data_IF_050103935221
#
_entry.id   IF_050103935221
#
_cell.length_a   1.000
_cell.length_b   1.000
_cell.length_c   1.000
_cell.angle_alpha   90.00
_cell.angle_beta   90.00
_cell.angle_gamma   90.00
#
_symmetry.space_group_name_H-M   'P 1'
#
loop_
_entity.id
_entity.type
_entity.pdbx_description
1 polymer ?
#
# COMPACT_ATOMS: atom_id res chain seq x y z
N UNK A 1 8.88 -12.21 17.94
CA UNK A 1 9.01 -13.26 16.91
C UNK A 1 9.66 -12.34 15.46
N UNK A 2 9.51 -11.49 15.17
CA UNK A 2 9.82 -10.42 14.28
C UNK A 2 11.44 -10.12 14.38
N UNK A 3 11.63 -9.38 15.50
CA UNK A 3 12.85 -8.98 15.57
C UNK A 3 14.08 -10.34 15.81
N UNK A 4 13.95 -11.41 15.92
CA UNK A 4 14.59 -12.65 16.35
C UNK A 4 14.57 -13.37 14.43
N UNK A 5 13.65 -13.11 13.89
CA UNK A 5 13.67 -13.74 12.21
C UNK A 5 14.56 -12.69 11.62
N UNK A 6 15.01 -11.56 11.87
CA UNK A 6 15.21 -10.41 10.82
C UNK A 6 16.70 -10.08 11.48
N UNK A 7 16.87 -10.62 13.10
CA UNK A 7 18.51 -9.87 13.57
C UNK A 7 19.61 -9.86 12.70
N UNK A 8 19.64 -11.18 11.87
CA UNK A 8 20.73 -11.30 10.90
C UNK A 8 20.81 -11.00 9.88
N UNK A 9 19.94 -10.38 9.82
CA UNK A 9 19.73 -9.43 8.16
C UNK A 9 20.10 -8.00 7.71
N UNK A 10 21.40 -8.30 6.64
CA UNK A 10 22.40 -6.81 6.18
C UNK A 10 21.99 -5.53 6.59
N UNK A 11 20.87 -5.33 6.42
CA UNK A 11 20.10 -4.15 6.96
C UNK A 11 19.26 -3.88 7.87
N UNK A 12 18.63 -4.52 8.68
CA UNK A 12 18.14 -4.80 9.54
C UNK A 12 18.65 -4.11 10.95
N UNK A 13 19.63 -3.51 11.36
CA UNK A 13 19.99 -2.74 12.23
C UNK A 13 19.47 -1.06 12.18
N UNK A 14 19.72 -0.61 10.67
CA UNK A 14 19.30 0.31 10.57
C UNK A 14 17.98 0.57 10.18
N UNK A 15 16.89 -0.61 10.29
CA UNK A 15 15.36 -1.02 9.64
C UNK A 15 14.57 -0.65 11.31
N UNK A 16 15.65 -1.73 12.54
CA UNK A 16 15.08 -1.47 13.75
C UNK A 16 14.48 -0.45 14.26
N UNK A 17 14.91 0.93 14.03
CA UNK A 17 14.62 2.00 14.74
C UNK A 17 13.50 2.83 13.78
N UNK A 18 13.55 2.47 12.57
CA UNK A 18 12.25 2.64 11.92
C UNK A 18 11.17 2.08 12.16
N UNK A 19 11.11 0.97 12.59
CA UNK A 19 9.82 0.11 12.58
C UNK A 19 9.49 0.60 13.93
N UNK A 20 10.21 0.55 15.24
CA UNK A 20 10.06 0.75 15.97
C UNK A 20 8.05 1.44 16.90
N UNK A 21 8.12 2.11 15.97
CA UNK A 21 6.74 3.20 16.25
C UNK A 21 5.52 2.09 15.92
N UNK A 22 6.03 1.09 14.81
CA UNK A 22 4.71 0.40 14.50
C UNK A 22 4.73 -0.67 15.56
N UNK A 23 5.62 -1.49 16.95
CA UNK A 23 5.10 -1.87 18.20
C UNK A 23 4.63 -1.07 19.17
N UNK A 24 4.82 -0.03 19.36
CA UNK A 24 4.29 1.11 20.24
C UNK A 24 2.86 1.25 19.89
N UNK A 25 2.38 0.92 18.43
CA UNK A 25 1.47 1.09 17.85
C UNK A 25 0.53 -0.33 18.53
N UNK A 26 1.10 -1.17 18.37
CA UNK A 26 0.75 -2.75 18.83
C UNK A 26 0.35 -2.22 20.14
N UNK A 27 1.13 -1.76 21.04
CA UNK A 27 0.57 -1.89 22.53
C UNK A 27 -0.37 -0.98 23.04
N UNK A 28 -0.64 -0.10 22.14
CA UNK A 28 -2.38 0.41 22.21
C UNK A 28 -3.54 0.07 21.35
N UNK A 29 -3.23 -1.42 21.09
CA UNK A 29 -4.47 -2.21 20.94
C UNK A 29 -5.37 -1.94 19.51
N UNK A 30 -5.11 -0.28 18.22
CA UNK A 30 -5.75 -0.21 17.76
C UNK A 30 -5.15 -0.54 16.55
N UNK A 31 -5.62 -1.61 15.97
CA UNK A 31 -5.41 -2.22 14.46
C UNK A 31 -5.07 -1.13 13.35
N UNK A 32 -5.99 -0.16 13.35
CA UNK A 32 -6.38 1.33 12.58
C UNK A 32 -4.50 1.94 12.71
N UNK A 33 -4.32 2.25 14.01
CA UNK A 33 -2.98 2.72 14.08
C UNK A 33 -2.13 1.92 13.60
N UNK A 34 -1.47 0.91 13.70
CA UNK A 34 -1.01 -0.15 13.34
C UNK A 34 -0.78 -0.34 11.56
N UNK A 35 -1.95 0.04 11.35
CA UNK A 35 -1.96 0.08 9.62
C UNK A 35 -1.62 0.89 9.04
N UNK A 36 -2.32 2.37 10.27
CA UNK A 36 -1.18 3.57 9.43
C UNK A 36 -0.26 3.70 9.46
N UNK A 37 0.53 3.08 10.72
CA UNK A 37 1.79 3.64 11.14
C UNK A 37 3.05 3.00 9.91
N UNK A 38 2.59 1.54 10.01
CA UNK A 38 3.14 0.67 9.35
C UNK A 38 3.41 1.21 7.48
N UNK A 39 2.33 1.35 6.96
CA UNK A 39 1.91 2.03 5.62
C UNK A 39 2.99 3.10 5.69
N UNK A 40 2.64 4.05 6.51
CA UNK A 40 3.63 5.07 6.62
C UNK A 40 4.98 5.00 6.38
N UNK A 41 5.33 4.23 7.40
CA UNK A 41 6.36 3.94 7.52
C UNK A 41 7.41 3.17 6.50
N UNK A 42 6.62 2.39 5.60
CA UNK A 42 7.07 1.64 4.51
C UNK A 42 6.78 3.28 3.19
N UNK A 43 5.98 3.96 3.33
CA UNK A 43 5.74 4.78 2.16
C UNK A 43 7.24 5.88 2.19
N UNK A 44 7.47 5.81 3.73
CA UNK A 44 8.72 6.94 3.76
C UNK A 44 10.28 6.30 3.67
N UNK A 45 10.54 4.60 3.60
CA UNK A 45 11.37 4.39 3.76
C UNK A 45 12.15 4.23 2.29
N UNK A 46 10.66 4.07 1.42
CA UNK A 46 10.70 4.09 -0.11
C UNK A 46 10.87 5.17 -0.92
N UNK A 47 10.79 6.17 0.05
CA UNK A 47 11.05 7.99 -0.85
C UNK A 47 9.58 8.57 -1.46
N UNK A 48 8.52 7.52 -0.77
CA UNK A 48 7.33 8.05 -2.01
C UNK A 48 7.02 9.43 -1.57
N UNK A 49 6.79 10.30 -2.92
CA UNK A 49 6.38 12.10 -2.61
C UNK A 49 4.59 11.90 -2.55
N UNK A 50 4.07 10.67 -2.78
CA UNK A 50 2.44 11.17 -2.08
C UNK A 50 2.37 11.72 -1.32
N UNK A 51 0.93 12.05 -1.00
CA UNK A 51 0.20 12.76 0.38
C UNK A 51 -0.95 11.52 0.56
N UNK A 52 -0.63 11.61 1.55
CA UNK A 52 -1.51 10.72 2.45
C UNK A 52 -2.92 11.53 2.99
N UNK A 53 -3.76 10.91 2.82
CA UNK A 53 -5.12 12.13 3.46
C UNK A 53 -6.10 11.32 3.98
N UNK A 54 -6.18 12.13 5.38
CA UNK A 54 -6.90 11.66 6.33
C UNK A 54 -8.61 12.31 6.14
N UNK A 55 -9.59 11.48 5.77
CA UNK A 55 -10.90 12.10 5.31
C UNK A 55 -11.64 11.77 6.57
N UNK A 56 -12.12 12.94 7.22
CA UNK A 56 -12.98 12.81 8.16
C UNK A 56 -14.46 13.10 8.33
N UNK A 57 -15.40 12.79 8.87
CA UNK A 57 -16.68 13.65 8.68
C UNK A 57 -17.43 13.04 7.43
N UNK A 58 -16.80 11.69 7.00
CA UNK A 58 -17.51 11.37 6.03
C UNK A 58 -19.10 9.98 6.93
N UNK A 59 -20.20 10.30 6.21
CA UNK A 59 -21.15 9.30 6.24
C UNK A 59 -20.69 7.32 6.86
N UNK A 60 -20.97 7.37 7.89
CA UNK A 60 -21.11 6.06 8.36
C UNK A 60 -22.42 4.99 7.25
N UNK A 61 -21.96 4.50 6.13
CA UNK A 61 -22.12 3.50 5.42
C UNK A 61 -21.77 2.17 5.50
N UNK A 62 -22.75 1.39 5.16
CA UNK A 62 -22.78 -0.10 6.04
C UNK A 62 -22.31 -0.77 4.80
N UNK A 63 -22.46 0.06 3.74
CA UNK A 63 -21.88 -0.95 2.04
C UNK A 63 -20.34 -0.60 1.88
N UNK A 64 -19.83 -1.20 1.92
CA UNK A 64 -18.15 -1.32 1.50
C UNK A 64 -17.47 0.08 0.26
N UNK A 65 -18.38 -0.52 -0.93
CA UNK A 65 -18.02 0.02 -2.07
C UNK A 65 -18.47 1.83 -1.90
N UNK A 66 -19.39 2.10 -1.35
CA UNK A 66 -20.20 3.15 -0.86
C UNK A 66 -18.97 4.02 0.06
N UNK A 67 -18.45 3.51 0.85
CA UNK A 67 -17.30 4.11 1.85
C UNK A 67 -16.16 4.53 0.96
N UNK A 68 -15.80 3.48 0.04
CA UNK A 68 -14.62 3.68 -1.00
C UNK A 68 -14.59 4.51 -1.79
N UNK A 69 -15.98 5.15 -2.44
CA UNK A 69 -16.36 5.82 -3.24
C UNK A 69 -16.45 7.17 -2.63
N UNK A 70 -17.34 7.33 -1.94
CA UNK A 70 -16.99 8.47 -0.91
C UNK A 70 -15.52 8.54 -0.50
N UNK A 71 -14.63 7.93 -0.05
CA UNK A 71 -13.39 8.09 0.18
C UNK A 71 -12.63 9.01 -1.28
N UNK A 72 -12.95 8.31 -2.25
CA UNK A 72 -12.00 8.44 -3.44
C UNK A 72 -12.74 9.65 -3.86
N UNK A 73 -13.84 10.41 -3.91
CA UNK A 73 -14.83 11.41 -3.87
C UNK A 73 -13.90 12.95 -3.17
N UNK A 74 -13.67 12.30 -1.64
CA UNK A 74 -13.16 13.18 -0.82
C UNK A 74 -11.57 13.56 -0.96
N UNK A 75 -11.24 12.56 -1.57
CA UNK A 75 -9.83 12.74 -2.13
C UNK A 75 -9.51 13.50 -3.11
N UNK A 76 -11.07 13.84 -4.26
CA UNK A 76 -10.71 14.90 -4.95
C UNK A 76 -10.18 13.34 -6.78
N UNK A 77 -9.99 12.22 -6.11
CA UNK A 77 -9.71 11.61 -6.99
C UNK A 77 -10.64 10.97 -8.19
N UNK A 78 -10.28 11.09 -9.59
CA UNK A 78 -11.54 10.73 -10.67
C UNK A 78 -11.27 9.13 -11.31
N UNK A 79 -10.37 8.37 -10.11
CA UNK A 79 -10.00 7.05 -10.39
C UNK A 79 -9.94 6.37 -8.97
N UNK A 80 -10.70 5.22 -8.67
CA UNK A 80 -10.16 4.41 -7.23
C UNK A 80 -9.23 3.16 -7.88
N UNK A 81 -8.23 3.01 -7.45
CA UNK A 81 -7.19 1.80 -7.71
C UNK A 81 -7.47 0.52 -6.92
N UNK A 82 -7.67 -0.74 -7.49
CA UNK A 82 -8.08 -1.96 -7.01
C UNK A 82 -7.33 -2.57 -7.25
N UNK A 83 -6.91 -3.52 -6.16
CA UNK A 83 -6.26 -4.67 -6.76
C UNK A 83 -7.13 -5.81 -7.18
N UNK A 84 -6.35 -7.00 -7.80
CA UNK A 84 -7.54 -8.11 -8.94
C UNK A 84 -8.58 -9.04 -7.76
N UNK A 85 -8.04 -9.01 -6.44
CA UNK A 85 -8.72 -9.46 -5.88
C UNK A 85 -10.33 -8.77 -5.30
N UNK A 86 -9.99 -7.52 -4.85
CA UNK A 86 -11.10 -6.60 -4.48
C UNK A 86 -11.84 -6.32 -5.24
N UNK A 87 -11.44 -6.56 -6.94
CA UNK A 87 -12.57 -6.22 -8.00
C UNK A 87 -13.15 -7.33 -7.97
N UNK A 88 -13.30 -8.17 -7.28
CA UNK A 88 -14.28 -9.84 -7.35
C UNK A 88 -15.40 -9.55 -6.62
N UNK A 89 -15.61 -8.33 -6.05
CA UNK A 89 -16.34 -8.37 -4.85
C UNK A 89 -17.29 -6.65 -4.51
N UNK A 90 -16.31 -5.69 -5.43
CA UNK A 90 -16.76 -4.56 -5.92
C UNK A 90 -17.90 -4.17 -6.21
N UNK A 91 -18.64 -3.36 -5.74
CA UNK A 91 -19.56 -2.78 -6.50
C UNK A 91 -19.09 -1.65 -6.91
N UNK A 92 -19.36 -1.79 -8.87
CA UNK A 92 -19.05 -0.14 -9.53
C UNK A 92 -19.93 0.59 -9.32
N UNK A 93 -21.35 0.27 -9.04
CA UNK A 93 -22.44 1.58 -8.56
C UNK A 93 -22.20 2.45 -8.31
N UNK A 94 -21.58 2.81 -6.79
CA UNK A 94 -21.34 3.85 -6.17
C UNK A 94 -20.58 4.74 -6.68
N UNK A 95 -19.57 4.07 -7.21
CA UNK A 95 -17.91 5.15 -8.20
C UNK A 95 -18.50 5.75 -9.19
N UNK A 96 -19.63 4.77 -10.18
CA UNK A 96 -19.84 5.77 -11.57
C UNK A 96 -21.38 7.02 -11.06
N UNK A 97 -22.07 6.89 -10.07
CA UNK A 97 -22.98 7.76 -9.62
C UNK A 97 -22.36 8.99 -9.16
N UNK A 98 -20.75 8.99 -8.98
CA UNK A 98 -19.83 9.89 -8.51
C UNK A 98 -18.58 10.46 -9.94
N UNK A 99 -18.54 9.80 -10.99
CA UNK A 99 -17.89 9.73 -12.49
C UNK A 99 -16.55 9.68 -11.75
N UNK A 100 -16.73 8.98 -10.78
CA UNK A 100 -15.17 7.80 -10.79
C UNK A 100 -15.14 6.51 -11.38
N UNK A 101 -13.62 6.68 -11.99
CA UNK A 101 -13.54 5.17 -12.73
C UNK A 101 -12.99 4.28 -11.62
N UNK A 102 -13.18 2.60 -11.92
CA UNK A 102 -12.22 1.73 -11.48
C UNK A 102 -11.57 1.28 -12.05
N UNK A 103 -10.05 1.51 -11.77
CA UNK A 103 -9.18 0.89 -12.37
C UNK A 103 -8.65 -0.60 -11.47
N UNK A 104 -8.60 -1.64 -12.17
CA UNK A 104 -7.38 -2.43 -11.75
C UNK A 104 -5.80 -2.26 -11.38
N UNK A 105 -5.31 -2.41 -10.49
CA UNK A 105 -3.88 -2.82 -10.15
C UNK A 105 -3.62 -4.00 -10.62
N UNK A 106 -2.57 -4.05 -11.30
CA UNK A 106 -1.88 -5.23 -12.29
C UNK A 106 -0.44 -5.17 -11.14
N UNK A 107 -0.07 -5.80 -10.60
CA UNK A 107 1.56 -5.87 -10.50
C UNK A 107 2.06 -6.06 -11.51
N UNK A 108 3.42 -6.23 -11.61
CA UNK A 108 4.34 -7.02 -13.19
C UNK A 108 4.21 -8.23 -12.33
N UNK A 109 4.36 -9.01 -13.65
CA UNK A 109 4.54 -10.38 -13.56
C UNK A 109 5.91 -11.17 -13.49
N UNK A 110 6.58 -9.93 -13.46
CA UNK A 110 8.18 -10.85 -13.49
C UNK A 110 8.61 -10.38 -12.41
N UNK A 111 9.93 -10.22 -12.25
CA UNK A 111 10.96 -9.84 -11.25
C UNK A 111 10.66 -10.03 -10.06
N UNK A 112 10.72 -9.29 -8.94
CA UNK A 112 10.63 -9.85 -7.55
C UNK A 112 9.13 -10.28 -7.08
N UNK A 113 8.02 -10.05 -8.13
CA UNK A 113 6.80 -9.93 -8.15
C UNK A 113 6.00 -11.20 -8.52
N UNK A 114 6.99 -12.64 -9.07
CA UNK A 114 6.89 -13.87 -9.55
C UNK A 114 6.98 -14.52 -8.05
N UNK A 115 7.56 -14.10 -7.44
CA UNK A 115 7.91 -14.83 -6.00
C UNK A 115 7.29 -14.02 -4.63
N UNK A 116 6.60 -12.61 -4.97
CA UNK A 116 5.74 -11.74 -3.86
C UNK A 116 5.13 -12.39 -3.05
N UNK A 117 4.24 -13.40 -3.52
CA UNK A 117 3.60 -14.40 -2.90
C UNK A 117 4.13 -14.71 -1.45
N UNK A 118 5.59 -14.78 -0.99
CA UNK A 118 6.41 -15.55 -0.54
C UNK A 118 7.28 -14.94 0.26
N UNK A 119 6.96 -13.59 -0.30
CA UNK A 119 8.29 -12.38 0.15
C UNK A 119 7.26 -11.14 0.67
N UNK A 120 7.90 -10.77 2.64
CA UNK A 120 6.98 -9.11 3.00
C UNK A 120 7.66 -8.36 2.02
N UNK A 121 6.80 -7.18 2.65
CA UNK A 121 7.89 -5.89 2.13
C UNK A 121 9.01 -5.62 3.47
N UNK A 122 9.15 -6.37 4.62
CA UNK A 122 9.61 -6.89 5.88
C UNK A 122 11.18 -7.42 5.80
N UNK A 123 10.80 -8.26 5.21
CA UNK A 123 11.33 -8.78 4.21
C UNK A 123 12.39 -8.44 3.31
N UNK A 124 12.07 -7.83 2.33
CA UNK A 124 12.49 -7.06 1.24
C UNK A 124 13.41 -6.09 1.89
N UNK A 125 12.66 -5.17 2.71
CA UNK A 125 13.66 -4.18 3.39
C UNK A 125 14.97 -4.52 4.02
N UNK A 126 14.52 -5.32 5.02
CA UNK A 126 15.74 -6.25 5.66
C UNK A 126 16.89 -6.55 5.34
N UNK A 127 16.91 -7.69 3.58
CA UNK A 127 17.61 -8.03 2.96
C UNK A 127 18.08 -7.32 1.62
N UNK A 128 17.42 -6.08 1.28
CA UNK A 128 18.06 -5.35 0.39
C UNK A 128 18.34 -4.00 0.53
N UNK A 129 18.13 -3.53 2.02
CA UNK A 129 17.91 -2.15 1.94
C UNK A 129 16.70 -1.65 1.52
N UNK A 130 16.15 -0.18 2.01
CA UNK A 130 15.48 0.76 1.66
C UNK A 130 15.50 1.38 0.45
N UNK A 131 16.75 2.12 -0.10
CA UNK A 131 17.53 2.41 -1.53
C UNK A 131 17.63 1.36 -2.28
N UNK A 132 18.20 -0.08 -2.01
CA UNK A 132 18.45 -1.38 -2.94
C UNK A 132 16.69 -1.80 -3.65
N UNK A 133 15.49 -1.84 -2.47
CA UNK A 133 14.37 -2.13 -2.96
C UNK A 133 13.24 -0.76 -3.40
N UNK A 134 13.73 0.33 -3.48
CA UNK A 134 13.15 1.40 -3.86
C UNK A 134 14.08 1.89 -5.68
N UNK A 135 15.21 1.57 -5.65
CA UNK A 135 15.61 1.23 -7.04
C UNK A 135 15.12 0.10 -7.82
N UNK A 136 14.90 -1.03 -7.27
CA UNK A 136 14.30 -2.28 -7.78
C UNK A 136 12.69 -1.66 -8.31
N UNK A 137 11.86 -1.44 -7.44
CA UNK A 137 10.42 -1.11 -7.74
C UNK A 137 10.33 -0.06 -9.04
N UNK A 138 11.80 0.93 -9.08
CA UNK A 138 11.47 2.16 -9.73
C UNK A 138 11.87 1.43 -11.11
N UNK A 139 12.88 0.62 -11.57
CA UNK A 139 13.39 -0.32 -12.49
C UNK A 139 12.05 -0.85 -12.94
N UNK A 140 11.05 -1.62 -12.14
CA UNK A 140 9.80 -1.46 -12.53
C UNK A 140 8.70 -0.96 -13.29
N UNK A 141 8.79 0.19 -13.04
CA UNK A 141 7.51 1.63 -13.16
C UNK A 141 8.48 2.41 -14.58
N UNK A 142 9.28 2.01 -14.64
CA UNK A 142 9.53 2.39 -16.24
C UNK A 142 9.55 1.54 -17.51
N UNK A 143 9.17 0.36 -17.41
CA UNK A 143 8.45 -0.40 -18.20
C UNK A 143 6.98 -0.08 -18.38
N UNK A 144 6.61 0.08 -19.41
CA UNK A 144 4.68 1.06 -19.82
C UNK A 144 3.90 0.01 -19.71
N UNK A 145 2.95 -0.14 -18.98
CA UNK A 145 1.85 -1.08 -18.68
C UNK A 145 0.62 -1.20 -17.94
N UNK A 146 1.12 -0.23 -17.47
CA UNK A 146 0.02 -0.03 -15.67
C UNK A 146 -1.53 1.19 -15.99
N UNK A 147 -0.85 2.19 -16.94
CA UNK A 147 -1.75 3.06 -16.97
C UNK A 147 -2.16 3.79 -18.16
N UNK A 148 -1.74 2.96 -19.06
CA UNK A 148 -2.47 3.18 -20.85
C UNK A 148 -3.67 2.29 -20.94
N UNK A 149 -3.18 1.20 -20.62
CA UNK A 149 -4.38 -0.08 -20.91
C UNK A 149 -5.98 0.56 -19.72
N UNK A 150 -6.33 1.46 -19.22
CA UNK A 150 -7.69 2.11 -18.49
C UNK A 150 -7.99 3.26 -19.30
N UNK A 151 -7.48 3.62 -20.69
CA UNK A 151 -7.98 4.08 -21.29
C UNK A 151 -9.13 3.75 -22.59
#
# INVERSE_FOLDING_TARGET
MIRQEYRTSPHWPALQSAVEPVWDAFDIGRIAAVAETSTRILLDLLGWLGRVLTVGGLPARSERSERLADLTAAAGAGTYLCGTGGMTYLDPAPFAARDIAVAPFLPPAAGIWASARRVTSLWALAHLGPAGLAARLRAHTAAPDSLEAAT
#
